data_IF_732756246724
#
_entry.id   IF_732756246724
#
_cell.length_a   1.000
_cell.length_b   1.000
_cell.length_c   1.000
_cell.angle_alpha   90.00
_cell.angle_beta   90.00
_cell.angle_gamma   90.00
#
_symmetry.space_group_name_H-M   'P 1'
#
loop_
_entity.id
_entity.type
_entity.pdbx_description
1 polymer ?
#
# COMPACT_ATOMS: atom_id res chain seq x y z
N UNK A 1 -14.61 7.56 -17.61
CA UNK A 1 -13.29 7.29 -18.10
C UNK A 1 -12.43 6.93 -17.09
N UNK A 2 -11.98 7.89 -16.88
CA UNK A 2 -10.69 7.78 -15.91
C UNK A 2 -10.80 6.91 -14.72
N UNK A 3 -12.02 6.19 -14.07
CA UNK A 3 -12.53 5.36 -13.18
C UNK A 3 -11.92 4.44 -13.46
N UNK A 4 -12.10 3.81 -14.63
CA UNK A 4 -12.17 2.75 -15.22
C UNK A 4 -10.58 2.11 -15.89
N UNK A 5 -9.97 3.24 -15.86
CA UNK A 5 -7.91 3.33 -16.22
C UNK A 5 -7.72 3.07 -14.83
N UNK A 6 -8.01 3.67 -13.36
CA UNK A 6 -7.43 3.39 -12.58
C UNK A 6 -7.80 1.88 -11.86
N UNK A 7 -9.30 1.86 -12.49
CA UNK A 7 -8.97 -0.25 -12.19
C UNK A 7 -8.43 -1.28 -12.94
N UNK A 8 -8.36 -0.39 -14.16
CA UNK A 8 -7.56 -1.36 -14.61
C UNK A 8 -6.35 -1.21 -14.88
N UNK A 9 -5.78 -0.07 -14.07
CA UNK A 9 -4.21 0.06 -13.08
C UNK A 9 -3.67 -0.23 -11.87
N UNK A 10 -5.27 -1.28 -10.98
CA UNK A 10 -5.29 -1.47 -9.74
C UNK A 10 -5.05 -2.89 -9.89
N UNK A 11 -5.61 -3.41 -11.35
CA UNK A 11 -5.44 -5.08 -11.52
C UNK A 11 -4.30 -5.91 -11.12
N UNK A 12 -4.11 -6.55 -10.47
CA UNK A 12 -3.15 -7.90 -10.33
C UNK A 12 -2.96 -8.43 -11.46
N UNK A 13 -4.30 -9.02 -12.07
CA UNK A 13 -3.22 -9.83 -13.33
C UNK A 13 -2.98 -8.81 -14.57
N UNK A 14 -3.19 -7.21 -14.54
CA UNK A 14 -2.29 -6.49 -15.43
C UNK A 14 -0.68 -6.59 -15.10
N UNK A 15 -0.35 -6.04 -13.19
CA UNK A 15 0.90 -6.31 -12.81
C UNK A 15 1.31 -7.67 -13.45
N UNK A 16 1.25 -8.71 -13.29
CA UNK A 16 1.46 -10.09 -13.81
C UNK A 16 2.01 -10.29 -15.19
N UNK A 17 1.21 -9.54 -15.79
CA UNK A 17 1.16 -9.77 -17.37
C UNK A 17 2.26 -8.27 -17.49
N UNK A 18 2.59 -7.70 -16.79
CA UNK A 18 3.70 -6.66 -17.14
C UNK A 18 5.07 -7.27 -16.58
N UNK A 19 4.62 -8.24 -15.62
CA UNK A 19 6.23 -8.27 -14.71
C UNK A 19 6.68 -9.53 -16.17
N UNK A 20 5.58 -10.59 -16.34
CA UNK A 20 5.95 -11.47 -17.44
C UNK A 20 6.48 -10.54 -19.02
N UNK A 21 5.88 -10.01 -19.01
CA UNK A 21 6.59 -8.49 -20.47
C UNK A 21 8.17 -8.09 -19.90
N UNK A 22 7.79 -7.79 -19.03
CA UNK A 22 9.24 -7.53 -18.78
C UNK A 22 10.20 -8.72 -18.50
N UNK A 23 10.37 -9.49 -18.41
CA UNK A 23 10.74 -10.48 -17.99
C UNK A 23 11.25 -11.81 -19.36
N UNK A 24 10.07 -11.33 -20.41
CA UNK A 24 10.74 -11.76 -21.72
C UNK A 24 11.54 -11.12 -22.46
N UNK A 25 11.30 -9.58 -22.14
CA UNK A 25 12.01 -8.91 -22.53
C UNK A 25 13.02 -8.31 -22.17
N UNK A 26 13.38 -8.69 -21.05
CA UNK A 26 15.30 -9.32 -20.34
C UNK A 26 15.46 -10.02 -21.06
N UNK A 27 15.12 -11.23 -20.67
CA UNK A 27 15.38 -12.77 -21.24
C UNK A 27 15.78 -12.35 -22.69
N UNK A 28 15.24 -11.88 -23.82
CA UNK A 28 15.52 -11.63 -25.15
C UNK A 28 16.75 -10.53 -25.35
N UNK A 29 16.88 -9.86 -24.25
CA UNK A 29 17.87 -8.59 -24.35
C UNK A 29 18.82 -9.27 -24.13
N UNK A 30 18.71 -9.84 -23.13
CA UNK A 30 20.07 -10.52 -22.69
C UNK A 30 20.70 -11.63 -23.42
N UNK A 31 20.08 -12.61 -24.64
CA UNK A 31 20.46 -13.48 -25.18
C UNK A 31 21.10 -13.38 -26.63
N UNK A 32 20.59 -11.82 -26.91
CA UNK A 32 21.08 -11.51 -28.30
C UNK A 32 22.81 -11.28 -28.37
N UNK A 33 23.46 -11.83 -29.01
CA UNK A 33 24.65 -11.94 -29.05
C UNK A 33 25.08 -10.85 -29.76
N UNK A 34 26.44 -10.20 -28.76
CA UNK A 34 26.98 -8.79 -28.97
C UNK A 34 27.58 -9.46 -29.92
N UNK A 35 28.09 -8.89 -31.42
CA UNK A 35 29.68 -8.96 -32.08
C UNK A 35 30.57 -8.30 -31.00
N UNK A 36 30.77 -7.60 -30.61
CA UNK A 36 31.88 -6.98 -30.27
C UNK A 36 31.68 -7.28 -28.40
N UNK A 37 32.69 -7.53 -27.79
CA UNK A 37 32.97 -7.99 -26.16
C UNK A 37 33.25 -6.62 -25.81
N UNK A 38 33.67 -5.17 -26.65
CA UNK A 38 34.19 -4.22 -25.56
C UNK A 38 32.89 -3.31 -25.26
N UNK A 39 31.71 -3.57 -26.27
CA UNK A 39 30.51 -2.67 -26.20
C UNK A 39 29.44 -3.32 -25.30
N UNK A 40 29.84 -4.20 -24.57
CA UNK A 40 29.09 -5.09 -22.95
C UNK A 40 28.49 -4.01 -22.63
N UNK A 41 29.45 -3.12 -22.02
CA UNK A 41 28.71 -2.26 -20.82
C UNK A 41 28.05 -1.36 -21.60
N UNK A 42 28.41 -0.77 -22.16
CA UNK A 42 27.33 0.15 -23.60
C UNK A 42 25.74 -0.49 -23.28
N UNK A 43 25.99 -1.91 -23.92
CA UNK A 43 24.95 -2.57 -24.23
C UNK A 43 23.67 -2.30 -23.46
N UNK A 44 23.84 -2.85 -21.87
CA UNK A 44 22.70 -2.78 -21.14
C UNK A 44 22.19 -1.47 -20.99
N UNK A 45 23.04 -0.27 -21.40
CA UNK A 45 22.43 1.00 -20.58
C UNK A 45 21.68 1.57 -21.87
N UNK A 46 22.18 1.11 -23.07
CA UNK A 46 21.41 1.20 -24.48
C UNK A 46 20.01 0.20 -24.08
N UNK A 47 20.00 -0.85 -24.58
CA UNK A 47 19.01 -1.36 -23.91
C UNK A 47 17.96 -0.97 -22.92
N UNK A 48 18.17 -0.71 -22.06
CA UNK A 48 17.35 -0.27 -20.68
C UNK A 48 17.11 1.09 -21.16
N UNK A 49 17.50 1.69 -21.83
CA UNK A 49 16.91 3.13 -22.28
C UNK A 49 16.10 3.10 -23.43
N UNK A 50 15.79 1.91 -23.83
CA UNK A 50 14.77 1.41 -24.73
C UNK A 50 13.20 1.98 -24.29
N UNK A 51 12.53 2.69 -25.39
CA UNK A 51 11.44 3.19 -25.56
C UNK A 51 10.31 2.60 -24.49
N UNK A 52 10.38 1.07 -25.57
CA UNK A 52 9.70 -0.18 -25.49
C UNK A 52 9.74 -0.85 -23.21
N UNK A 53 11.11 -0.92 -23.32
CA UNK A 53 11.04 -1.21 -21.91
C UNK A 53 10.56 -0.42 -20.89
N UNK A 54 11.29 0.86 -21.38
CA UNK A 54 10.68 2.31 -20.23
C UNK A 54 9.50 2.24 -20.39
N UNK A 55 8.60 1.94 -21.60
CA UNK A 55 7.28 2.04 -21.32
C UNK A 55 6.41 1.18 -20.41
N UNK A 56 6.97 -0.13 -20.93
CA UNK A 56 6.58 -1.29 -19.67
C UNK A 56 6.99 -1.10 -18.49
N UNK A 57 7.82 -0.46 -17.65
CA UNK A 57 8.57 -0.23 -16.73
C UNK A 57 7.67 0.78 -16.04
N UNK A 58 7.47 2.05 -16.85
CA UNK A 58 6.46 2.96 -16.11
C UNK A 58 4.90 2.78 -16.01
N UNK A 59 4.24 1.71 -17.09
CA UNK A 59 3.06 0.93 -16.77
C UNK A 59 3.39 0.12 -15.59
N UNK A 60 4.32 -0.55 -15.30
CA UNK A 60 4.54 -1.33 -13.94
C UNK A 60 4.39 -0.45 -13.04
N UNK A 61 5.09 1.04 -12.94
CA UNK A 61 5.43 1.74 -11.58
C UNK A 61 4.11 2.50 -11.00
N UNK A 62 3.61 2.62 -12.65
CA UNK A 62 2.17 3.19 -12.37
C UNK A 62 0.95 2.71 -11.90
N UNK A 63 0.90 0.96 -12.14
CA UNK A 63 -0.21 0.12 -11.74
C UNK A 63 0.11 -0.21 -10.19
N UNK A 64 1.47 0.12 -9.32
CA UNK A 64 1.70 -0.53 -8.55
C UNK A 64 1.64 1.26 -7.74
N UNK A 65 1.98 2.18 -8.03
CA UNK A 65 1.90 3.60 -7.39
C UNK A 65 0.15 3.70 -7.06
N UNK A 66 -0.57 3.17 -8.33
CA UNK A 66 -2.32 3.07 -8.03
C UNK A 66 -2.68 1.99 -6.93
N UNK A 67 -2.32 0.82 -6.83
CA UNK A 67 -2.44 -0.36 -5.83
C UNK A 67 -2.02 0.25 -4.19
N UNK A 68 -1.10 0.88 -4.04
CA UNK A 68 -0.55 1.10 -3.27
C UNK A 68 -1.22 2.58 -2.43
N UNK A 69 -1.71 3.52 -3.26
CA UNK A 69 -2.74 4.67 -2.78
C UNK A 69 -3.80 3.86 -2.52
N UNK A 70 -4.44 3.07 -3.24
CA UNK A 70 -5.58 2.09 -3.23
C UNK A 70 -6.06 1.82 -1.74
N UNK A 71 -4.34 1.04 -1.25
CA UNK A 71 -4.48 -0.06 -0.27
C UNK A 71 -4.19 1.24 0.79
N UNK A 72 -3.19 2.36 0.58
CA UNK A 72 -3.37 3.39 2.04
C UNK A 72 -4.41 4.39 1.85
N UNK A 73 -5.58 4.28 1.07
CA UNK A 73 -6.63 4.88 1.06
C UNK A 73 -7.78 4.02 1.93
N UNK A 74 -7.64 3.45 1.55
CA UNK A 74 -8.53 1.28 3.07
C UNK A 74 -7.68 2.07 4.25
N UNK A 75 -6.69 2.19 4.22
CA UNK A 75 -5.93 2.01 5.71
C UNK A 75 -6.04 3.28 6.13
N UNK A 76 -6.26 4.59 5.92
CA UNK A 76 -6.78 5.97 6.37
C UNK A 76 -7.88 5.61 6.96
N UNK A 77 -8.69 5.23 5.88
CA UNK A 77 -10.14 5.22 6.28
C UNK A 77 -11.01 4.24 7.18
N UNK A 78 -9.84 3.03 7.20
CA UNK A 78 -9.90 2.05 8.37
C UNK A 78 -10.15 2.48 10.12
N UNK A 79 -9.18 3.81 9.83
CA UNK A 79 -9.87 4.03 11.20
C UNK A 79 -11.27 5.14 11.53
N UNK A 80 -11.32 5.86 10.35
CA UNK A 80 -12.86 6.47 10.46
C UNK A 80 -14.02 5.18 10.50
N UNK A 81 -13.99 4.27 10.13
CA UNK A 81 -14.53 3.02 9.80
C UNK A 81 -14.79 2.55 11.31
N UNK A 82 -13.58 2.43 12.02
CA UNK A 82 -13.77 1.74 13.52
C UNK A 82 -14.02 2.71 14.35
N UNK A 83 -13.98 4.20 14.07
CA UNK A 83 -15.13 5.20 15.04
C UNK A 83 -16.17 5.37 14.45
N UNK A 84 -16.99 4.75 13.19
CA UNK A 84 -18.08 4.73 12.79
C UNK A 84 -19.05 3.37 13.35
N UNK A 85 -18.27 2.14 13.28
CA UNK A 85 -18.72 1.33 13.59
C UNK A 85 -19.55 1.12 14.67
N UNK A 86 -20.79 0.42 14.97
CA UNK A 86 -21.29 -0.19 16.37
C UNK A 86 -20.58 -0.87 16.91
N UNK A 87 -20.57 -0.93 18.30
CA UNK A 87 -19.44 -2.37 19.10
C UNK A 87 -20.50 -3.52 18.43
N UNK A 88 -19.51 -4.40 18.04
CA UNK A 88 -20.47 -5.46 18.04
C UNK A 88 -20.21 -6.52 18.97
N UNK A 89 -21.10 -6.30 20.13
CA UNK A 89 -21.65 -7.46 21.12
C UNK A 89 -20.40 -8.22 22.10
N UNK A 90 -18.86 -7.93 21.98
CA UNK A 90 -18.33 -8.53 23.12
C UNK A 90 -17.76 -6.74 23.58
N UNK A 91 -17.63 -6.00 23.95
CA UNK A 91 -17.21 -4.87 24.48
C UNK A 91 -17.09 -5.04 25.83
N UNK A 92 -15.92 -4.81 26.77
CA UNK A 92 -16.05 -4.21 28.07
C UNK A 92 -16.95 -3.19 28.42
N UNK A 93 -17.75 -2.58 28.73
CA UNK A 93 -18.36 -1.40 29.37
C UNK A 93 -17.57 -0.95 30.43
N UNK A 94 -16.80 0.34 30.27
CA UNK A 94 -16.35 0.77 31.05
C UNK A 94 -17.14 1.92 31.67
N UNK A 95 -17.11 2.06 33.42
CA UNK A 95 -18.08 3.13 34.07
C UNK A 95 -17.49 3.85 33.27
N UNK A 96 -17.84 5.55 33.00
CA UNK A 96 -17.73 6.44 33.08
C UNK A 96 -16.47 7.45 33.28
N UNK A 97 -16.40 7.23 35.36
CA UNK A 97 -15.21 7.54 35.80
C UNK A 97 -13.86 6.79 35.19
N UNK A 98 -13.98 5.49 34.91
CA UNK A 98 -12.66 4.57 34.64
C UNK A 98 -12.14 4.86 33.08
N UNK A 99 -12.96 6.16 32.26
CA UNK A 99 -12.34 5.72 31.02
C UNK A 99 -11.53 6.67 31.04
N UNK A 100 -11.26 7.91 31.43
CA UNK A 100 -10.62 8.96 31.69
C UNK A 100 -9.37 8.19 32.18
N UNK A 101 -9.39 7.48 33.16
CA UNK A 101 -8.24 6.97 33.95
C UNK A 101 -7.72 5.77 33.06
N UNK A 102 -8.13 4.97 32.57
CA UNK A 102 -7.89 3.82 31.60
C UNK A 102 -7.13 4.85 30.22
N UNK A 103 -7.77 6.17 29.46
CA UNK A 103 -6.74 6.87 28.51
C UNK A 103 -5.69 7.12 29.16
N UNK A 104 -5.44 7.92 30.73
CA UNK A 104 -4.24 8.23 31.17
C UNK A 104 -3.01 6.91 31.30
N UNK A 105 -3.59 5.53 31.81
CA UNK A 105 -2.99 4.33 31.97
C UNK A 105 -2.02 3.91 30.56
N UNK A 106 -3.30 4.15 29.69
CA UNK A 106 -2.64 3.63 28.39
C UNK A 106 -1.76 4.53 27.57
N UNK A 107 -2.06 6.35 27.34
CA UNK A 107 -1.30 7.07 27.23
C UNK A 107 0.60 6.54 28.21
N UNK A 108 0.35 6.18 29.20
CA UNK A 108 1.87 6.01 29.99
C UNK A 108 2.11 4.79 29.34
N UNK A 109 1.36 3.72 28.94
CA UNK A 109 2.02 2.79 28.27
C UNK A 109 2.29 2.75 26.25
N UNK A 110 2.23 4.48 26.24
CA UNK A 110 2.98 4.19 24.92
C UNK A 110 1.57 4.58 24.01
N UNK A 111 0.23 3.92 24.26
CA UNK A 111 -0.51 4.12 22.68
C UNK A 111 -1.14 5.74 23.22
N UNK A 112 -1.11 5.97 21.36
CA UNK A 112 -1.81 6.99 21.31
C UNK A 112 -3.44 7.35 21.28
N UNK A 113 -3.94 8.22 21.28
CA UNK A 113 -5.71 8.43 21.16
C UNK A 113 -6.35 9.42 20.75
N UNK A 114 -7.25 8.84 20.04
CA UNK A 114 -7.72 9.90 19.48
C UNK A 114 -9.55 9.61 19.83
N UNK A 115 -9.88 10.93 20.26
CA UNK A 115 -11.51 10.87 20.63
C UNK A 115 -12.09 11.74 19.41
N UNK A 116 -13.47 11.14 19.66
CA UNK A 116 -14.23 11.93 18.79
C UNK A 116 -15.66 11.69 19.36
N UNK A 117 -16.11 12.58 19.61
CA UNK A 117 -17.36 12.65 20.28
C UNK A 117 -16.91 11.68 21.65
N UNK A 118 -18.37 11.06 22.43
CA UNK A 118 -17.91 9.91 23.25
C UNK A 118 -16.86 8.88 22.71
N UNK A 119 -16.35 8.73 21.96
CA UNK A 119 -15.56 7.54 20.96
C UNK A 119 -13.90 7.58 21.15
N UNK A 120 -13.86 6.55 21.47
CA UNK A 120 -12.27 6.81 21.86
C UNK A 120 -11.22 5.43 21.09
N UNK A 121 -10.37 5.91 20.30
CA UNK A 121 -9.75 4.86 18.99
C UNK A 121 -8.28 5.31 20.14
N UNK A 122 -7.85 4.01 20.20
CA UNK A 122 -6.22 3.73 20.96
C UNK A 122 -5.46 2.86 19.77
N UNK A 123 -4.12 3.36 19.60
CA UNK A 123 -3.26 2.61 19.23
C UNK A 123 -2.07 2.56 19.21
N UNK A 124 -1.14 1.34 19.12
CA UNK A 124 0.01 1.34 19.11
C UNK A 124 0.61 0.76 18.46
N UNK A 125 1.78 1.41 18.37
CA UNK A 125 2.42 1.03 16.62
C UNK A 125 1.86 1.17 15.28
N UNK A 126 2.30 0.43 14.38
CA UNK A 126 1.70 0.22 12.75
C UNK A 126 0.51 -0.86 12.92
N UNK A 127 0.24 -1.54 13.66
CA UNK A 127 -0.74 -2.66 13.36
C UNK A 127 -1.96 -2.99 15.07
N UNK A 128 -1.25 -2.46 15.76
CA UNK A 128 -2.33 -2.91 17.00
C UNK A 128 -3.24 -1.30 16.84
N UNK A 129 -4.73 -1.72 16.84
CA UNK A 129 -5.64 -0.34 16.68
C UNK A 129 -6.74 -1.09 17.47
N UNK A 130 -7.59 -0.39 18.38
CA UNK A 130 -8.90 -0.72 18.98
C UNK A 130 -9.42 0.17 19.71
N UNK A 131 -10.59 0.13 19.53
CA UNK A 131 -11.97 1.17 19.52
C UNK A 131 -12.58 1.15 20.89
N UNK A 132 -12.58 1.76 21.78
CA UNK A 132 -13.30 2.06 22.88
C UNK A 132 -14.45 2.94 22.80
N UNK A 133 -15.85 3.07 23.47
CA UNK A 133 -16.37 3.59 24.05
C UNK A 133 -16.73 4.03 25.41
#
# INVERSE_FOLDING_TARGET
MLNRLFDLLASVRLTLVLLFGLALVSIFGTLRPSRDAELEVLRYELFYQSPGFRLLLALLAANLLVCSLRLLKRRLGETERLLATKPAGTGVVLAAGDAEAVAARLRALGFRSRQQGERMVFWRGRWGRFAAL
#
